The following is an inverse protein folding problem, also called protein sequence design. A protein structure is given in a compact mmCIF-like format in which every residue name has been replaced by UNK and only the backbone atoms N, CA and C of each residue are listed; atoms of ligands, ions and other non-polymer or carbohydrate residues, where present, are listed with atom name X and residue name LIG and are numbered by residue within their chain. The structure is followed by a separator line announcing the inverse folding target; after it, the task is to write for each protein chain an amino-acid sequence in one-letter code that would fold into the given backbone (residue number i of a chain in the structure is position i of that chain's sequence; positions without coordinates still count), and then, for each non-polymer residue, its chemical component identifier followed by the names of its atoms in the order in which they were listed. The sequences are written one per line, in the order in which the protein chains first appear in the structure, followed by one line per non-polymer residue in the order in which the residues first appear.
data_IF_203891698422
#
_entry.id   IF_203891698422
#
_cell.length_a   1.000
_cell.length_b   1.000
_cell.length_c   1.000
_cell.angle_alpha   90.00
_cell.angle_beta   90.00
_cell.angle_gamma   90.00
#
_symmetry.space_group_name_H-M   'P 1'
#
loop_
_entity.id
_entity.type
_entity.pdbx_description
1 polymer ?
#
# COMPACT_ATOMS: atom_id res chain seq x y z
N UNK A 1 2.17 -5.71 -5.04
CA UNK A 1 0.91 -4.85 -5.79
C UNK A 1 0.37 -4.63 -3.88
N UNK A 2 0.45 -3.21 -3.62
CA UNK A 2 -0.07 -2.96 -2.44
C UNK A 2 -1.56 -2.16 -2.50
N UNK A 3 -2.66 -2.78 -2.30
CA UNK A 3 -4.07 -2.37 -2.09
C UNK A 3 -4.30 -2.12 -0.92
N UNK A 4 -3.79 -0.88 0.26
CA UNK A 4 -4.30 -0.87 1.33
C UNK A 4 -5.72 -0.35 1.31
N UNK A 5 -6.05 -1.20 2.68
CA UNK A 5 -7.56 -0.72 2.89
C UNK A 5 -7.67 0.21 3.68
N UNK A 6 -8.55 1.42 3.25
CA UNK A 6 -9.50 1.96 4.07
C UNK A 6 -11.14 2.59 4.09
N UNK A 7 -11.88 1.33 4.58
CA UNK A 7 -12.92 1.24 5.09
C UNK A 7 -13.21 1.77 6.09
N UNK A 8 -13.57 3.20 6.39
CA UNK A 8 -14.22 3.88 7.43
C UNK A 8 -15.48 3.16 7.80
N UNK A 9 -15.40 2.93 9.20
CA UNK A 9 -16.88 2.06 9.53
C UNK A 9 -17.84 3.43 9.74
N UNK A 10 -19.03 3.23 9.10
CA UNK A 10 -20.20 4.16 9.27
C UNK A 10 -21.34 3.30 10.43
N UNK A 11 -20.68 3.93 11.62
CA UNK A 11 -21.93 3.40 12.78
C UNK A 11 -23.31 4.10 12.48
N UNK A 12 -23.97 3.32 12.04
CA UNK A 12 -25.40 3.72 11.99
C UNK A 12 -26.00 4.14 13.01
N UNK A 13 -26.47 5.71 12.98
CA UNK A 13 -27.12 6.12 14.53
C UNK A 13 -28.77 6.34 13.94
N UNK A 14 -29.47 5.73 14.10
CA UNK A 14 -30.99 5.98 14.23
C UNK A 14 -31.45 7.68 15.02
N UNK A 15 -31.93 8.53 13.97
CA UNK A 15 -32.49 9.91 14.63
C UNK A 15 -34.18 9.65 13.70
N UNK A 16 -35.06 9.38 13.81
CA UNK A 16 -36.10 9.17 12.86
C UNK A 16 -36.40 11.14 13.29
N UNK A 17 -37.17 11.33 12.01
CA UNK A 17 -37.91 12.67 11.52
C UNK A 17 -37.42 14.18 11.25
N UNK A 18 -37.76 14.60 9.88
CA UNK A 18 -37.77 15.80 9.14
C UNK A 18 -38.08 15.41 7.52
N UNK A 19 -38.62 15.40 6.79
CA UNK A 19 -38.62 15.18 5.68
C UNK A 19 -38.38 16.48 4.97
N UNK A 20 -37.43 17.14 4.69
CA UNK A 20 -36.67 18.33 4.24
C UNK A 20 -36.60 18.24 2.73
N UNK A 21 -36.85 18.90 2.01
CA UNK A 21 -36.78 18.72 -0.03
C UNK A 21 -35.65 18.40 0.03
N UNK A 22 -35.06 17.45 -1.04
CA UNK A 22 -33.56 17.44 -1.30
C UNK A 22 -33.43 18.62 -2.43
N UNK A 23 -32.84 19.57 -1.98
CA UNK A 23 -32.08 20.23 -3.04
C UNK A 23 -31.31 19.63 -3.51
N UNK A 24 -30.81 19.16 -4.72
CA UNK A 24 -30.00 18.49 -5.62
C UNK A 24 -28.88 18.84 -4.71
N UNK A 25 -28.19 18.00 -4.30
CA UNK A 25 -26.66 17.41 -3.99
C UNK A 25 -26.00 17.60 -5.31
N UNK A 26 -25.22 18.93 -5.10
CA UNK A 26 -23.86 19.24 -6.03
C UNK A 26 -23.05 18.48 -5.48
N UNK A 27 -22.48 17.61 -6.31
CA UNK A 27 -21.03 16.66 -5.91
C UNK A 27 -19.82 17.28 -5.61
N UNK A 28 -20.12 17.42 -4.30
CA UNK A 28 -18.19 18.02 -3.80
C UNK A 28 -17.79 17.85 -4.98
N UNK A 29 -16.77 19.02 -5.73
CA UNK A 29 -15.56 18.72 -7.00
C UNK A 29 -14.42 18.43 -5.68
N UNK A 30 -13.65 17.35 -6.59
CA UNK A 30 -12.49 16.97 -6.04
C UNK A 30 -11.80 18.34 -5.80
N UNK A 31 -10.86 18.62 -4.78
CA UNK A 31 -9.57 19.48 -4.37
C UNK A 31 -8.72 19.17 -5.40
N UNK A 32 -7.94 20.73 -6.26
CA UNK A 32 -7.37 20.19 -7.44
C UNK A 32 -5.86 19.74 -6.83
N UNK A 33 -5.71 20.05 -5.41
CA UNK A 33 -4.56 19.47 -4.92
C UNK A 33 -4.27 18.10 -5.33
N UNK A 34 -5.44 17.52 -4.90
CA UNK A 34 -5.72 16.20 -5.03
C UNK A 34 -5.27 15.23 -6.18
N UNK A 35 -5.86 16.07 -7.11
CA UNK A 35 -6.31 15.68 -8.66
C UNK A 35 -5.01 15.83 -9.28
N UNK A 36 -4.11 17.11 -8.59
CA UNK A 36 -2.63 17.14 -9.07
C UNK A 36 -1.61 15.95 -8.62
N UNK A 37 -2.06 15.65 -7.33
CA UNK A 37 -1.26 14.52 -6.09
C UNK A 37 -1.54 13.40 -7.06
N UNK A 38 -2.84 12.88 -7.38
CA UNK A 38 -3.12 12.10 -8.81
C UNK A 38 -2.84 11.70 -9.74
N UNK A 39 -2.39 12.55 -10.42
CA UNK A 39 -1.53 12.95 -11.72
C UNK A 39 0.02 12.44 -11.27
N UNK A 40 0.26 13.44 -10.54
CA UNK A 40 2.00 13.04 -10.26
C UNK A 40 2.41 11.48 -9.76
N UNK A 41 1.23 10.42 -8.60
CA UNK A 41 1.34 9.28 -8.72
C UNK A 41 1.30 8.61 -9.75
N UNK A 42 0.07 8.94 -10.67
CA UNK A 42 -0.56 7.92 -12.30
C UNK A 42 0.97 8.04 -13.09
N UNK A 43 1.50 9.25 -13.19
CA UNK A 43 3.01 9.41 -14.29
C UNK A 43 3.73 8.46 -13.68
N UNK A 44 4.58 8.99 -12.10
CA UNK A 44 5.26 8.44 -11.50
C UNK A 44 5.45 6.55 -10.97
N UNK A 45 3.98 6.24 -11.52
CA UNK A 45 3.90 4.64 -11.33
C UNK A 45 3.97 4.08 -12.53
N UNK A 46 3.57 4.68 -13.68
CA UNK A 46 3.56 4.56 -14.67
C UNK A 46 5.50 4.05 -15.02
N UNK A 47 6.08 4.92 -14.51
CA UNK A 47 7.40 4.56 -14.65
C UNK A 47 8.10 3.97 -13.90
N UNK A 48 7.63 3.96 -12.44
CA UNK A 48 7.76 2.23 -11.70
C UNK A 48 8.08 0.97 -12.33
N UNK A 49 6.64 0.70 -12.77
CA UNK A 49 6.20 -0.22 -12.78
C UNK A 49 6.54 -0.55 -14.40
N UNK A 50 6.67 0.13 -15.55
CA UNK A 50 7.95 -0.18 -16.49
C UNK A 50 9.42 -0.72 -16.28
N UNK A 51 9.77 -0.07 -15.13
CA UNK A 51 10.94 -0.63 -14.71
C UNK A 51 10.43 -2.27 -14.25
N UNK A 52 10.04 -2.33 -13.14
CA UNK A 52 9.45 -3.54 -12.51
C UNK A 52 9.00 -4.66 -13.46
N UNK A 53 8.46 -4.11 -14.31
CA UNK A 53 7.99 -5.32 -15.56
C UNK A 53 9.14 -5.85 -16.59
N UNK A 54 9.65 -5.19 -16.33
CA UNK A 54 11.20 -5.65 -17.35
C UNK A 54 12.88 -6.44 -16.40
N UNK A 55 12.56 -5.50 -15.17
CA UNK A 55 13.96 -5.87 -14.26
C UNK A 55 13.73 -7.71 -14.19
N UNK A 56 12.98 -8.33 -13.96
CA UNK A 56 13.74 -9.64 -13.81
C UNK A 56 14.36 -10.29 -14.74
N UNK A 57 13.56 -9.97 -15.90
CA UNK A 57 14.09 -10.60 -17.13
C UNK A 57 15.73 -9.93 -17.77
N UNK A 58 15.51 -8.48 -17.19
CA UNK A 58 17.01 -7.64 -17.55
C UNK A 58 17.82 -8.50 -16.79
N UNK A 59 17.49 -8.79 -15.48
CA UNK A 59 18.72 -9.24 -14.42
C UNK A 59 19.35 -10.41 -14.47
N UNK A 60 18.75 -11.91 -15.20
CA UNK A 60 18.37 -12.51 -15.55
C UNK A 60 19.03 -12.78 -17.02
N UNK A 61 18.50 -12.49 -18.45
CA UNK A 61 18.93 -12.41 -19.32
C UNK A 61 19.66 -11.72 -19.98
N UNK A 62 19.57 -10.61 -19.45
CA UNK A 62 20.15 -9.38 -20.01
C UNK A 62 21.65 -9.60 -19.32
N UNK A 63 21.67 -9.55 -17.88
CA UNK A 63 23.37 -9.60 -17.36
C UNK A 63 23.47 -11.00 -16.91
N UNK A 64 22.53 -11.77 -17.48
CA UNK A 64 22.79 -13.10 -16.71
C UNK A 64 23.59 -14.12 -15.21
N UNK A 65 22.55 -12.56 -14.46
CA UNK A 65 23.05 -13.02 -12.87
C UNK A 65 22.63 -14.24 -12.55
N UNK A 66 22.56 -15.07 -11.68
CA UNK A 66 22.57 -15.97 -11.31
C UNK A 66 21.22 -15.55 -10.33
N UNK A 67 20.24 -16.86 -10.40
CA UNK A 67 19.31 -16.80 -9.33
C UNK A 67 19.14 -16.55 -7.76
N UNK A 68 20.43 -17.12 -7.12
CA UNK A 68 20.77 -16.49 -6.13
C UNK A 68 21.04 -14.72 -6.06
N UNK A 69 21.59 -14.27 -7.18
CA UNK A 69 21.96 -12.84 -7.02
C UNK A 69 20.39 -12.39 -7.59
N UNK A 70 19.55 -12.12 -7.94
CA UNK A 70 18.56 -12.43 -8.45
C UNK A 70 17.82 -11.85 -6.78
N UNK A 71 17.01 -13.34 -6.56
CA UNK A 71 16.88 -13.18 -5.67
C UNK A 71 16.94 -12.20 -4.31
N UNK A 72 18.18 -11.90 -4.43
CA UNK A 72 19.29 -10.71 -3.30
C UNK A 72 18.07 -10.03 -3.53
N UNK A 73 18.46 -9.13 -4.83
CA UNK A 73 17.88 -7.96 -5.23
C UNK A 73 16.40 -8.18 -5.45
N UNK A 74 15.36 -9.03 -5.83
CA UNK A 74 13.88 -9.35 -5.67
C UNK A 74 13.86 -8.66 -4.20
N UNK A 75 14.20 -9.13 -3.22
CA UNK A 75 14.28 -9.59 -1.73
C UNK A 75 14.49 -8.06 -0.95
N UNK A 76 15.64 -7.37 -2.06
CA UNK A 76 15.58 -5.76 -1.31
C UNK A 76 14.77 -4.83 -1.74
N UNK A 77 14.00 -5.67 -3.11
CA UNK A 77 13.18 -4.75 -3.98
C UNK A 77 11.65 -4.27 -2.97
N UNK A 78 11.35 -6.20 -2.44
CA UNK A 78 10.43 -6.59 -1.84
C UNK A 78 10.34 -5.64 -0.56
N UNK A 79 11.39 -6.22 0.20
CA UNK A 79 11.72 -6.18 1.45
C UNK A 79 11.81 -4.71 2.46
N UNK A 80 12.70 -3.68 1.56
CA UNK A 80 13.05 -2.82 1.75
C UNK A 80 12.19 -1.53 2.11
N UNK A 81 11.49 -1.35 0.93
CA UNK A 81 10.19 -0.30 0.83
C UNK A 81 8.91 -0.02 2.03
N UNK A 82 9.15 -1.38 2.91
CA UNK A 82 8.44 -1.67 4.06
C UNK A 82 9.01 -0.72 5.40
N UNK A 83 10.42 -0.73 5.67
CA UNK A 83 11.45 -0.64 6.51
C UNK A 83 11.23 0.84 6.11
N UNK A 84 11.48 1.14 5.14
CA UNK A 84 11.03 2.97 5.34
C UNK A 84 10.24 4.03 4.84
N UNK A 85 9.03 3.36 4.95
CA UNK A 85 7.99 3.38 5.03
C UNK A 85 7.55 3.83 6.80
N UNK A 86 8.36 3.38 7.79
CA UNK A 86 8.23 3.67 8.50
C UNK A 86 9.01 5.02 9.03
N UNK A 87 9.79 5.15 8.81
CA UNK A 87 11.08 6.39 8.36
C UNK A 87 10.35 7.83 8.10
N UNK A 88 9.98 7.15 6.78
CA UNK A 88 9.60 8.62 6.24
C UNK A 88 8.17 9.04 6.78
N UNK A 89 7.26 8.64 7.13
CA UNK A 89 6.30 8.90 8.54
C UNK A 89 7.10 9.62 9.27
N UNK A 90 7.43 9.48 10.25
CA UNK A 90 8.07 10.19 10.76
C UNK A 90 9.49 11.45 10.86
N UNK A 91 9.53 10.87 9.60
CA UNK A 91 10.94 12.52 8.94
C UNK A 91 9.31 13.16 8.69
N UNK A 92 8.39 13.44 8.00
CA UNK A 92 7.41 13.88 7.83
C UNK A 92 6.65 14.78 8.93
N UNK A 93 6.58 13.51 9.87
CA UNK A 93 6.10 14.22 11.24
C UNK A 93 6.51 15.30 12.17
N UNK A 94 8.05 15.24 11.97
CA UNK A 94 9.19 16.01 12.23
C UNK A 94 9.69 17.06 11.38
N UNK A 95 9.14 17.49 10.19
CA UNK A 95 9.47 18.32 9.43
C UNK A 95 8.63 19.77 9.45
N UNK A 96 8.15 19.74 10.63
CA UNK A 96 7.09 21.21 10.70
C UNK A 96 6.28 21.35 9.63
N UNK A 97 5.55 20.38 8.94
CA UNK A 97 4.84 20.37 7.81
C UNK A 97 5.34 20.57 6.62
N UNK A 98 6.55 20.11 6.15
CA UNK A 98 7.39 20.49 4.87
C UNK A 98 7.17 19.34 3.86
N UNK A 99 5.73 18.87 4.08
CA UNK A 99 5.54 17.08 3.38
C UNK A 99 5.39 17.23 1.64
N UNK A 100 5.44 18.41 1.54
CA UNK A 100 5.88 18.39 -0.49
C UNK A 100 7.30 18.28 -0.29
N UNK A 101 8.23 19.00 0.59
CA UNK A 101 9.85 18.71 0.04
C UNK A 101 9.90 17.29 0.51
N UNK A 102 9.97 16.54 1.52
CA UNK A 102 9.83 15.25 2.01
C UNK A 102 9.11 14.53 0.74
N UNK A 103 8.23 14.51 0.26
CA UNK A 103 7.77 13.80 -1.02
C UNK A 103 8.60 14.19 -2.06
N UNK A 104 8.88 15.45 -2.54
CA UNK A 104 9.39 15.95 -4.02
C UNK A 104 10.86 14.97 -4.30
N UNK A 105 11.66 14.84 -2.83
CA UNK A 105 12.92 14.74 -2.20
C UNK A 105 12.94 12.97 -2.91
N UNK A 106 11.42 11.99 -1.73
CA UNK A 106 11.55 10.69 -2.76
C UNK A 106 11.16 10.71 -4.19
N UNK A 107 10.56 11.57 -4.90
CA UNK A 107 10.47 11.25 -6.32
C UNK A 107 11.60 11.22 -7.01
N UNK A 108 12.07 12.81 -6.62
CA UNK A 108 13.69 12.80 -7.38
C UNK A 108 14.38 11.80 -7.10
N UNK A 109 14.74 11.13 -6.12
CA UNK A 109 15.04 10.18 -5.64
C UNK A 109 14.88 8.98 -6.20
N UNK A 110 13.56 8.81 -6.28
CA UNK A 110 13.10 7.70 -7.46
C UNK A 110 13.52 7.62 -8.94
N UNK A 111 13.30 8.81 -9.43
CA UNK A 111 13.13 9.31 -10.81
C UNK A 111 15.34 9.02 -11.18
N UNK A 112 16.26 9.61 -10.28
CA UNK A 112 17.55 9.52 -10.46
C UNK A 112 18.18 8.39 -10.25
N UNK A 113 17.25 7.50 -9.55
CA UNK A 113 17.98 5.86 -9.81
C UNK A 113 17.41 5.26 -11.39
N UNK A 114 17.07 5.71 -11.92
CA UNK A 114 16.87 4.69 -13.76
C UNK A 114 17.98 5.05 -14.55
N UNK A 115 18.32 6.14 -14.25
CA UNK A 115 19.26 5.90 -15.27
C UNK A 115 20.67 5.62 -15.34
N UNK A 116 20.73 5.45 -13.43
CA UNK A 116 22.16 4.59 -13.10
C UNK A 116 21.67 3.27 -13.22
N UNK A 117 20.78 2.47 -13.63
CA UNK A 117 20.27 0.83 -13.80
C UNK A 117 20.90 1.19 -15.28
N UNK A 118 21.13 1.99 -16.55
CA UNK A 118 21.75 1.66 -17.18
C UNK A 118 23.52 1.78 -17.22
N UNK A 119 24.31 2.07 -16.40
CA UNK A 119 25.17 2.34 -15.64
C UNK A 119 25.87 0.77 -14.81
N UNK A 120 24.72 0.39 -14.55
CA UNK A 120 25.31 -0.69 -13.41
C UNK A 120 25.06 -1.84 -13.84
N UNK A 121 25.89 -2.80 -13.99
CA UNK A 121 25.84 -4.01 -14.81
C UNK A 121 26.49 -5.24 -14.04
N UNK A 122 26.56 -4.90 -12.38
CA UNK A 122 27.00 -6.19 -11.57
C UNK A 122 26.20 -5.92 -10.22
N UNK A 123 26.11 -7.26 -9.84
CA UNK A 123 25.10 -7.20 -8.39
C UNK A 123 25.01 -6.08 -7.62
N UNK A 124 26.06 -5.73 -6.90
CA UNK A 124 26.59 -4.60 -6.02
C UNK A 124 26.25 -3.11 -5.75
N UNK A 125 26.37 -2.88 -7.44
CA UNK A 125 25.42 -0.94 -7.62
C UNK A 125 24.22 -1.37 -7.97
N UNK A 126 23.39 -2.41 -8.85
CA UNK A 126 22.42 -2.87 -8.91
C UNK A 126 21.33 -2.46 -7.63
N UNK A 127 21.98 -3.46 -6.62
CA UNK A 127 21.11 -3.64 -5.49
C UNK A 127 21.21 -2.29 -4.79
N UNK A 128 22.56 -1.76 -4.52
CA UNK A 128 21.97 -0.16 -4.06
C UNK A 128 21.35 0.93 -4.57
N UNK A 129 21.53 0.90 -5.82
CA UNK A 129 20.51 1.49 -6.97
C UNK A 129 18.73 1.59 -6.04
N UNK A 130 18.76 -0.09 -6.34
CA UNK A 130 17.25 -0.54 -6.15
C UNK A 130 16.98 -0.11 -4.43
N UNK A 131 17.78 -0.35 -3.53
CA UNK A 131 17.69 0.38 -2.47
C UNK A 131 17.48 1.48 -2.25
N UNK A 132 18.37 2.55 -2.62
CA UNK A 132 17.56 4.08 -3.00
C UNK A 132 16.20 4.41 -3.31
N UNK A 133 16.05 3.73 -5.00
CA UNK A 133 15.06 3.25 -5.38
C UNK A 133 13.49 3.34 -4.41
N UNK A 134 13.92 2.20 -3.46
CA UNK A 134 12.98 1.66 -2.63
C UNK A 134 12.70 2.92 -1.71
N UNK A 135 14.01 3.56 -1.14
CA UNK A 135 13.88 4.46 -0.44
C UNK A 135 13.34 5.77 -0.34
N UNK A 136 12.85 6.15 -1.84
CA UNK A 136 12.41 7.03 -2.07
C UNK A 136 10.90 6.99 -2.36
N UNK A 137 10.33 5.73 -2.76
CA UNK A 137 9.07 5.13 -2.95
C UNK A 137 8.83 5.30 -1.31
N UNK A 138 9.66 5.09 0.08
CA UNK A 138 9.12 4.89 1.03
C UNK A 138 8.75 6.15 1.57
N UNK A 139 10.35 7.51 1.46
CA UNK A 139 9.72 8.47 1.78
C UNK A 139 8.52 9.42 1.59
N UNK A 140 8.27 9.03 0.08
CA UNK A 140 7.35 10.02 -0.58
C UNK A 140 5.55 9.49 0.07
N UNK A 141 5.49 8.23 0.59
CA UNK A 141 4.11 7.42 0.71
C UNK A 141 3.52 8.05 1.87
N UNK A 142 4.07 8.34 2.90
CA UNK A 142 3.25 9.13 3.99
C UNK A 142 2.72 10.58 4.09
N UNK A 143 3.88 11.45 3.49
CA UNK A 143 3.60 12.83 3.26
C UNK A 143 2.85 13.31 2.13
N UNK A 144 2.63 12.44 1.50
CA UNK A 144 1.48 12.00 -0.26
C UNK A 144 0.05 12.26 0.48
N UNK A 145 0.10 11.36 1.46
CA UNK A 145 -0.97 10.85 1.66
C UNK A 145 -1.48 11.84 2.84
N UNK A 146 -1.02 12.66 3.32
CA UNK A 146 -0.85 13.56 4.59
C UNK A 146 -1.10 14.96 3.42
N UNK A 147 -0.69 15.07 2.66
CA UNK A 147 -1.47 16.43 1.71
C UNK A 147 -3.24 16.14 1.04
N UNK A 148 -2.93 14.96 0.61
CA UNK A 148 -4.14 14.52 0.33
C UNK A 148 -5.23 14.64 1.36
N UNK A 149 -5.19 14.09 2.69
CA UNK A 149 -5.84 14.49 4.02
C UNK A 149 -6.21 16.25 4.05
N UNK A 150 -4.97 16.48 4.06
CA UNK A 150 -5.15 18.04 4.13
C UNK A 150 -5.90 18.74 3.15
N UNK A 151 -5.67 18.49 2.65
CA UNK A 151 -6.50 19.17 1.17
C UNK A 151 -8.21 18.47 0.89
N UNK A 152 -8.58 18.07 1.91
CA UNK A 152 -9.37 17.25 2.04
C UNK A 152 -10.60 17.47 3.35
N UNK A 153 -12.11 18.13 3.40
CA UNK A 153 -12.86 17.66 4.47
C UNK A 153 -13.14 16.31 5.13
N UNK A 154 -13.21 16.15 6.13
CA UNK A 154 -13.93 14.83 6.80
C UNK A 154 -14.90 14.28 5.72
N UNK A 155 -16.06 15.06 5.30
CA UNK A 155 -16.93 14.65 4.55
C UNK A 155 -16.60 14.32 2.56
N UNK A 156 -15.34 14.44 2.46
CA UNK A 156 -14.86 14.41 0.76
C UNK A 156 -13.58 13.43 1.18
N UNK A 157 -13.33 13.43 2.42
CA UNK A 157 -11.66 12.80 2.09
C UNK A 157 -11.56 11.29 1.66
N UNK A 158 -12.63 10.51 2.33
CA UNK A 158 -12.46 8.89 1.14
C UNK A 158 -13.16 9.19 -0.15
N UNK A 159 -13.48 10.02 -1.33
CA UNK A 159 -13.45 10.49 -2.05
C UNK A 159 -12.13 10.73 -2.84
N UNK A 160 -11.14 11.81 -2.06
CA UNK A 160 -10.36 12.47 -2.00
C UNK A 160 -9.27 10.82 -2.84
N UNK A 161 -9.15 9.63 -1.29
CA UNK A 161 -8.31 9.13 -1.69
C UNK A 161 -8.76 8.07 -2.45
N UNK A 162 -9.99 7.75 -3.13
CA UNK A 162 -10.28 7.07 -3.84
C UNK A 162 -10.26 7.68 -5.27
N UNK A 163 -10.14 8.55 -5.43
CA UNK A 163 -9.94 8.93 -7.03
C UNK A 163 -7.94 9.24 -7.22
N UNK A 164 -7.85 9.39 -5.81
CA UNK A 164 -5.87 9.30 -5.80
C UNK A 164 -5.68 7.51 -6.15
N UNK A 165 -6.33 6.99 -5.21
CA UNK A 165 -6.26 5.41 -5.65
C UNK A 165 -6.25 5.25 -7.18
N UNK A 166 -7.36 5.14 -7.81
CA UNK A 166 -7.89 4.51 -9.06
C UNK A 166 -6.79 5.31 -9.87
N UNK A 167 -6.01 6.45 -9.65
CA UNK A 167 -5.31 6.81 -10.78
C UNK A 167 -3.62 6.19 -10.34
N UNK A 168 -3.54 5.87 -9.12
CA UNK A 168 -2.55 5.20 -8.99
C UNK A 168 -2.14 3.98 -9.06
N UNK A 169 -3.61 2.86 -9.77
CA UNK A 169 -4.00 2.07 -9.89
C UNK A 169 -3.92 1.63 -11.93
N UNK A 170 -4.25 2.97 -12.26
CA UNK A 170 -4.27 3.03 -13.67
C UNK A 170 -2.35 3.47 -14.14
N UNK A 171 -1.90 3.90 -13.55
CA UNK A 171 -0.82 4.45 -13.51
C UNK A 171 0.04 2.76 -13.32
N UNK A 172 0.13 1.95 -12.60
CA UNK A 172 0.56 0.39 -12.55
C UNK A 172 -0.16 -0.08 -13.54
N UNK A 173 -1.48 -0.21 -13.97
CA UNK A 173 -1.46 -0.82 -15.26
C UNK A 173 -0.86 -0.42 -16.82
N UNK A 174 -0.55 0.59 -16.83
CA UNK A 174 -0.14 1.43 -18.11
C UNK A 174 1.25 1.15 -17.83
N UNK A 175 2.36 1.28 -16.67
CA UNK A 175 4.01 0.76 -17.00
C UNK A 175 4.13 -0.35 -17.49
N UNK A 176 3.70 -1.70 -17.75
CA UNK A 176 3.48 -2.74 -18.06
C UNK A 176 3.21 -2.96 -19.70
N UNK A 177 1.91 -2.40 -19.78
CA UNK A 177 1.68 -1.86 -21.48
C UNK A 177 2.97 -1.49 -22.02
N UNK A 178 3.21 0.68 -21.70
CA UNK A 178 4.24 1.38 -22.01
C UNK A 178 5.49 0.06 -22.48
N UNK A 179 5.91 -0.80 -21.46
CA UNK A 179 7.25 -1.28 -21.29
C UNK A 179 7.09 -2.38 -22.59
N UNK A 180 6.06 -2.54 -22.76
CA UNK A 180 5.89 -4.21 -23.75
C UNK A 180 5.83 -3.30 -25.12
N UNK A 181 5.29 -2.10 -25.39
CA UNK A 181 5.27 -1.05 -26.67
C UNK A 181 6.73 -0.95 -27.30
N UNK A 182 7.49 -0.46 -25.98
CA UNK A 182 8.60 -0.05 -26.30
C UNK A 182 9.77 -1.42 -26.35
N UNK A 183 9.59 -2.88 -25.81
CA UNK A 183 10.61 -3.73 -25.91
C UNK A 183 10.00 -4.58 -27.30
N UNK A 184 8.90 -3.55 -28.04
CA UNK A 184 8.29 -4.13 -29.62
C UNK A 184 9.17 -3.58 -30.73
N UNK A 185 8.86 -2.67 -29.88
CA UNK A 185 9.30 -0.98 -30.90
C UNK A 185 11.35 -0.83 -30.94
N UNK A 186 11.61 -1.51 -30.20
CA UNK A 186 13.43 -1.01 -30.36
C UNK A 186 14.21 -2.64 -30.16
N UNK A 187 15.77 -2.51 -30.58
CA UNK A 187 16.66 -3.61 -30.72
C UNK A 187 16.89 -3.51 -29.00
N UNK A 188 17.39 -2.54 -28.39
CA UNK A 188 18.01 -2.59 -27.19
C UNK A 188 16.83 -2.09 -26.10
N UNK A 189 15.81 -2.86 -26.07
CA UNK A 189 14.54 -2.73 -25.79
C UNK A 189 13.98 -2.29 -24.01
N UNK A 190 16.03 -2.78 -23.09
CA UNK A 190 15.71 -2.51 -21.97
C UNK A 190 16.38 -1.18 -21.49
N UNK A 191 17.48 -0.38 -22.05
CA UNK A 191 17.88 1.02 -22.11
C UNK A 191 16.43 1.99 -22.63
N UNK A 192 16.29 1.71 -23.49
CA UNK A 192 14.77 2.60 -24.34
C UNK A 192 13.67 2.35 -23.33
N UNK A 193 13.67 1.23 -22.10
CA UNK A 193 12.49 1.33 -21.15
C UNK A 193 12.82 2.46 -20.09
N UNK A 194 14.43 2.15 -20.05
CA UNK A 194 14.87 2.67 -18.33
C UNK A 194 14.76 4.44 -19.00
N UNK A 195 15.39 4.45 -20.10
CA UNK A 195 15.34 5.98 -20.69
C UNK A 195 14.19 6.47 -20.19
N UNK A 196 12.96 5.89 -21.17
CA UNK A 196 11.60 6.72 -20.93
C UNK A 196 11.15 6.51 -19.87
N UNK A 197 11.11 5.28 -19.33
CA UNK A 197 10.37 5.80 -17.70
C UNK A 197 11.62 6.52 -16.83
N UNK A 198 12.93 7.19 -16.60
CA UNK A 198 13.25 8.24 -16.53
C UNK A 198 12.84 9.77 -16.94
N UNK A 199 12.40 9.76 -17.88
CA UNK A 199 11.54 10.94 -18.67
C UNK A 199 10.30 11.45 -18.22
N UNK A 200 9.33 10.20 -18.02
CA UNK A 200 8.28 9.69 -17.78
C UNK A 200 8.17 10.58 -15.85
N UNK A 201 9.26 10.30 -15.40
CA UNK A 201 8.98 10.57 -13.82
C UNK A 201 9.77 11.21 -13.66
N UNK A 202 10.70 12.03 -14.79
CA UNK A 202 11.02 13.50 -14.98
C UNK A 202 9.77 14.62 -14.77
N UNK A 203 8.83 14.52 -15.68
CA UNK A 203 7.66 14.68 -16.43
C UNK A 203 6.94 14.67 -14.49
N UNK A 204 6.48 13.38 -13.10
CA UNK A 204 5.80 13.43 -12.67
C UNK A 204 6.68 14.61 -11.47
N UNK A 205 7.69 14.42 -11.31
CA UNK A 205 8.52 15.62 -10.28
C UNK A 205 8.28 16.86 -10.60
N UNK A 206 8.15 17.47 -12.11
CA UNK A 206 8.09 18.88 -12.66
C UNK A 206 6.32 18.88 -12.34
N UNK A 207 5.56 18.17 -12.31
CA UNK A 207 3.95 18.24 -12.10
C UNK A 207 4.05 18.47 -10.71
N UNK A 208 4.78 17.90 -9.79
CA UNK A 208 4.29 17.97 -8.06
C UNK A 208 5.14 19.62 -8.21
N UNK A 209 6.08 19.83 -8.62
CA UNK A 209 6.80 21.16 -8.03
C UNK A 209 5.91 22.15 -9.02
N UNK A 210 4.90 22.20 -10.51
CA UNK A 210 4.63 23.11 -10.28
C UNK A 210 2.70 22.97 -9.58
N UNK A 211 2.76 22.38 -9.98
CA UNK A 211 1.04 22.46 -9.64
C UNK A 211 0.58 21.95 -8.15
N UNK A 212 1.55 21.35 -7.23
CA UNK A 212 1.25 21.16 -6.15
C UNK A 212 1.50 22.54 -5.18
N UNK A 213 0.40 23.16 -4.04
CA UNK A 213 0.90 23.98 -3.76
C UNK A 213 2.32 23.84 -2.35
N UNK A 214 2.51 24.92 -1.87
CA UNK A 214 3.95 24.45 -0.99
C UNK A 214 3.36 24.42 0.43
N UNK A 215 2.39 25.39 0.62
CA UNK A 215 1.06 25.56 2.01
C UNK A 215 -0.09 25.08 1.79
N UNK A 216 -0.85 23.91 2.69
CA UNK A 216 -2.24 23.76 2.48
C UNK A 216 -2.88 24.31 3.36
N UNK A 217 -2.27 25.09 4.24
CA UNK A 217 -3.15 25.65 5.16
C UNK A 217 -3.34 27.24 4.96
N UNK A 218 -3.62 27.88 3.41
CA UNK A 218 -3.68 29.16 3.31
C UNK A 218 -5.17 29.54 2.60
N UNK A 219 -5.43 27.90 2.54
CA UNK A 219 -6.91 28.13 2.22
C UNK A 219 -8.07 28.27 3.03
N UNK A 220 -7.80 28.20 4.48
CA UNK A 220 -8.71 27.79 4.98
C UNK A 220 -9.04 29.28 5.91
N UNK A 221 -8.33 30.11 5.33
CA UNK A 221 -8.80 31.56 6.25
C UNK A 221 -8.72 32.50 5.38
N UNK A 222 -9.14 32.32 3.44
CA UNK A 222 -10.05 33.01 2.80
C UNK A 222 -11.47 33.00 2.84
N UNK A 223 -12.20 31.91 3.58
CA UNK A 223 -13.44 31.98 3.22
C UNK A 223 -14.13 32.63 5.25
N UNK A 224 -13.80 33.73 5.83
CA UNK A 224 -14.59 34.61 6.71
C UNK A 224 -15.22 35.74 5.49
N UNK A 225 -16.31 36.13 5.43
CA UNK A 225 -16.47 37.09 4.58
C UNK A 225 -16.32 38.54 5.68
N UNK A 226 -15.35 39.26 5.61
CA UNK A 226 -15.29 40.28 5.89
C UNK A 226 -16.07 41.16 6.15
N UNK A 227 -16.96 41.37 6.90
CA UNK A 227 -18.62 41.87 6.73
C UNK A 227 -18.90 41.97 8.40
N UNK A 228 -18.15 43.17 9.14
CA UNK A 228 -18.55 43.61 10.61
C UNK A 228 -17.62 44.60 11.06
N UNK A 229 -17.59 45.46 10.30
CA UNK A 229 -16.66 46.61 11.07
C UNK A 229 -17.85 47.72 11.76
N UNK A 230 -17.89 47.25 12.69
CA UNK A 230 -18.73 48.26 13.76
C UNK A 230 -18.09 49.48 14.49
N UNK A 231 -18.34 50.57 13.24
CA UNK A 231 -17.63 51.97 13.70
C UNK A 231 -18.23 52.05 15.44
N UNK A 232 -17.05 52.59 15.99
CA UNK A 232 -17.47 53.39 17.45
C UNK A 232 -17.14 54.17 17.21
N UNK A 233 -18.25 55.18 17.89
CA UNK A 233 -18.57 56.62 17.94
C UNK A 233 -18.47 56.69 19.57
N UNK A 234 -17.77 58.20 19.71
CA UNK A 234 -17.22 58.31 20.68
C UNK A 234 -18.37 59.44 21.97
N UNK A 235 -17.44 59.10 23.10
CA UNK A 235 -17.03 60.22 24.08
C UNK A 235 -18.44 60.63 24.77
N UNK A 236 -18.20 60.16 25.99
CA UNK A 236 -18.65 61.19 27.41
C UNK A 236 -20.03 60.54 28.27
N UNK A 237 -18.85 60.85 29.51
CA UNK A 237 -19.59 61.34 30.55
C UNK A 237 -18.91 60.29 31.90
N UNK A 238 -18.28 61.64 32.76
CA UNK A 238 -18.08 61.29 34.30
C UNK A 238 -19.00 60.99 34.79
N UNK A 239 -19.48 60.13 35.90
CA UNK A 239 -19.52 60.63 37.37
C UNK A 239 -19.03 59.86 38.11
N UNK A 240 -18.61 60.29 39.95
CA UNK A 240 -18.22 59.45 40.90
C UNK A 240 -19.51 58.93 41.61
N UNK A 241 -18.77 58.16 42.46
CA UNK A 241 -18.59 57.88 43.97
C UNK A 241 -19.21 56.54 44.80
N UNK A 242 -18.45 55.45 45.10
CA UNK A 242 -18.44 54.58 46.13
C UNK A 242 -19.64 54.45 46.92
N UNK A 243 -20.26 53.98 47.90
CA UNK A 243 -19.37 52.68 48.76
C UNK A 243 -20.41 51.39 49.03
N UNK A 244 -19.74 50.26 49.81
CA UNK A 244 -19.82 49.07 50.31
C UNK A 244 -21.18 48.47 50.14
N UNK A 245 -20.74 47.29 50.47
CA UNK A 245 -21.30 46.56 50.89
C UNK A 245 -21.64 44.73 50.52
N UNK A 246 -21.17 43.78 50.42
CA UNK A 246 -21.85 42.13 51.04
C UNK A 246 -20.95 41.37 50.46
N UNK A 247 -20.52 40.38 50.99
CA UNK A 247 -20.05 39.43 50.64
C UNK A 247 -20.86 38.30 50.45
N UNK A 248 -20.86 37.21 49.66
CA UNK A 248 -21.42 35.61 49.11
C UNK A 248 -20.43 35.37 48.43
N UNK A 249 -20.22 34.17 48.49
CA UNK A 249 -19.55 33.50 47.25
C UNK A 249 -20.21 32.57 46.73
N UNK A 250 -19.83 32.87 45.02
CA UNK A 250 -20.47 32.20 44.15
C UNK A 250 -19.14 31.38 43.54
N UNK A 251 -19.06 29.85 43.68
CA UNK A 251 -18.08 29.06 43.06
C UNK A 251 -19.04 28.84 41.57
N UNK A 252 -18.06 29.65 41.23
CA UNK A 252 -18.22 29.26 39.71
C UNK A 252 -16.88 28.13 38.80
N UNK A 253 -16.69 27.60 39.02
CA UNK A 253 -16.39 27.27 38.58
C UNK A 253 -16.29 26.92 36.87
N UNK A 254 -15.60 27.85 36.41
CA UNK A 254 -15.36 27.90 34.43
C UNK A 254 -14.68 26.94 34.29
N UNK A 255 -15.65 26.57 33.33
CA UNK A 255 -14.43 25.28 32.48
C UNK A 255 -13.28 24.94 31.66
N UNK A 256 -12.28 24.81 32.90
CA UNK A 256 -11.31 24.25 32.40
C UNK A 256 -10.80 23.50 31.20
N UNK A 257 -10.44 24.39 30.30
CA UNK A 257 -10.07 23.99 28.88
C UNK A 257 -9.22 22.47 28.97
N UNK A 258 -9.88 21.62 28.38
CA UNK A 258 -9.05 20.08 28.40
C UNK A 258 -7.94 20.52 27.21
N UNK A 259 -6.74 20.54 27.69
CA UNK A 259 -5.47 20.93 27.59
C UNK A 259 -5.53 19.49 26.82
N UNK A 260 -5.63 18.96 25.49
CA UNK A 260 -5.44 18.39 24.45
C UNK A 260 -4.79 17.10 25.24
N UNK A 261 -5.00 15.62 25.81
CA UNK A 261 -4.45 14.81 25.82
C UNK A 261 -3.89 14.73 24.95
N UNK A 262 -2.39 14.87 23.90
CA UNK A 262 -1.98 13.87 23.00
C UNK A 262 -1.61 12.77 23.53
N UNK A 263 -2.86 11.75 22.91
CA UNK A 263 -2.63 10.18 23.01
C UNK A 263 -1.04 9.63 22.99
N UNK A 264 -0.15 9.34 23.77
CA UNK A 264 0.59 8.67 23.63
C UNK A 264 1.61 8.09 22.30
N UNK A 265 2.62 8.69 21.68
CA UNK A 265 2.67 7.62 20.19
C UNK A 265 2.87 6.39 20.56
N UNK A 266 2.01 5.93 19.80
CA UNK A 266 2.94 4.08 19.91
C UNK A 266 4.63 3.99 19.41
N UNK A 267 5.02 3.90 20.78
CA UNK A 267 6.57 3.23 21.02
C UNK A 267 6.62 1.98 19.98
N UNK A 268 7.40 1.78 19.37
CA UNK A 268 8.24 -0.15 18.95
C UNK A 268 7.81 -0.90 20.20
N UNK A 269 8.37 -0.55 21.37
CA UNK A 269 7.75 -1.31 22.15
C UNK A 269 6.58 -1.75 22.55
N UNK A 270 5.32 -0.65 22.56
CA UNK A 270 4.07 -0.92 22.44
C UNK A 270 3.57 -1.92 21.29
N UNK A 271 4.08 -1.60 20.06
CA UNK A 271 3.69 -2.84 18.87
C UNK A 271 3.97 -3.89 19.11
N UNK A 272 5.32 -3.95 19.67
CA UNK A 272 5.78 -5.70 20.22
C UNK A 272 4.84 -6.23 21.33
N UNK A 273 4.77 -5.47 21.96
CA UNK A 273 3.26 -5.63 23.33
C UNK A 273 2.76 -6.41 23.02
N UNK A 274 2.01 -6.26 21.63
CA UNK A 274 0.39 -6.21 21.08
C UNK A 274 0.66 -7.95 20.63
N UNK A 275 2.07 -8.58 20.00
CA UNK A 275 2.61 -10.10 20.22
C UNK A 275 2.70 -10.80 21.26
N UNK A 276 2.12 -10.17 22.75
CA UNK A 276 1.78 -11.26 23.74
C UNK A 276 0.42 -11.82 23.38
N UNK A 277 -0.46 -10.88 23.09
CA UNK A 277 -2.09 -11.24 22.53
C UNK A 277 -2.17 -12.04 21.50
N UNK A 278 -2.68 -13.67 21.64
CA UNK A 278 -2.31 -14.88 21.65
C UNK A 278 -3.33 -14.71 20.18
N UNK A 279 -4.31 -14.11 19.70
CA UNK A 279 -4.90 -13.82 18.43
C UNK A 279 -4.16 -13.42 17.48
N UNK A 280 -3.35 -11.88 17.79
CA UNK A 280 -2.35 -11.48 16.58
C UNK A 280 -0.93 -12.02 16.65
N UNK A 281 -0.60 -12.74 17.70
CA UNK A 281 0.25 -13.68 17.52
C UNK A 281 -0.07 -14.42 16.74
N UNK A 282 -1.14 -15.25 16.41
CA UNK A 282 -1.27 -16.66 15.60
C UNK A 282 -1.56 -16.11 13.95
N UNK A 283 -2.20 -15.23 14.10
CA UNK A 283 -2.87 -14.25 13.03
C UNK A 283 -1.03 -14.18 12.00
N UNK A 284 -0.38 -13.53 13.01
CA UNK A 284 0.87 -12.81 12.16
C UNK A 284 2.15 -13.78 12.07
N UNK A 285 2.09 -15.24 12.80
CA UNK A 285 2.77 -16.34 12.87
C UNK A 285 2.41 -17.06 11.47
N UNK A 286 0.97 -17.22 11.44
CA UNK A 286 0.36 -18.13 10.22
C UNK A 286 1.16 -17.16 8.82
N UNK A 287 0.73 -15.58 8.60
CA UNK A 287 1.31 -14.38 7.93
C UNK A 287 3.07 -14.57 7.77
N UNK A 288 3.80 -14.96 8.53
CA UNK A 288 4.68 -14.92 8.33
C UNK A 288 5.47 -16.18 7.43
N UNK A 289 4.42 -17.28 7.95
CA UNK A 289 5.16 -19.43 8.00
C UNK A 289 4.28 -18.63 6.05
N UNK A 290 3.19 -18.26 6.20
CA UNK A 290 2.80 -18.62 4.50
C UNK A 290 3.62 -17.75 3.47
N UNK A 291 4.30 -16.16 4.16
CA UNK A 291 4.96 -15.49 3.48
C UNK A 291 6.30 -16.05 3.31
N UNK A 292 6.87 -16.78 4.01
CA UNK A 292 8.09 -17.67 3.98
C UNK A 292 7.89 -18.96 2.61
N UNK A 293 6.88 -19.40 2.76
CA UNK A 293 6.73 -20.40 1.37
C UNK A 293 6.04 -19.58 0.24
N UNK A 294 5.79 -18.71 0.25
CA UNK A 294 4.88 -17.96 -0.70
C UNK A 294 6.56 -17.25 -1.99
N UNK A 295 6.38 -17.87 -2.83
CA UNK A 295 7.71 -17.33 -3.94
C UNK A 295 6.89 -16.02 -4.68
N UNK A 296 8.06 -14.94 -4.58
CA UNK A 296 8.15 -13.79 -5.27
C UNK A 296 7.26 -13.82 -7.04
N UNK A 297 6.33 -12.91 -7.10
CA UNK A 297 5.82 -12.86 -8.26
C UNK A 297 7.19 -12.68 -9.57
N UNK A 298 8.33 -11.97 -8.98
CA UNK A 298 9.19 -12.41 -10.18
C UNK A 298 9.63 -13.62 -10.23
N UNK A 299 9.91 -14.06 -9.91
CA UNK A 299 10.15 -15.65 -10.04
C UNK A 299 9.20 -16.54 -10.59
N UNK A 300 7.74 -16.58 -10.08
CA UNK A 300 7.05 -17.06 -10.94
C UNK A 300 6.74 -16.16 -12.33
N UNK A 301 7.31 -15.21 -12.91
CA UNK A 301 7.11 -14.50 -14.51
C UNK A 301 8.50 -15.18 -14.86
N UNK A 302 9.42 -15.59 -14.53
CA UNK A 302 10.48 -16.55 -14.81
C UNK A 302 10.44 -17.53 -15.05
N UNK A 303 10.31 -18.16 -14.30
CA UNK A 303 9.33 -19.40 -14.31
C UNK A 303 8.72 -20.04 -15.69
N UNK A 304 7.47 -18.76 -15.61
CA UNK A 304 6.58 -19.18 -16.71
C UNK A 304 7.31 -18.95 -18.04
N UNK A 305 8.46 -17.97 -18.02
CA UNK A 305 8.99 -17.56 -19.54
C UNK A 305 9.85 -18.97 -19.81
N UNK A 306 10.34 -19.35 -18.61
CA UNK A 306 11.65 -20.43 -18.87
C UNK A 306 10.77 -21.57 -19.04
N UNK A 307 10.05 -22.22 -18.52
CA UNK A 307 9.68 -23.59 -18.56
C UNK A 307 8.60 -23.81 -19.46
N UNK A 308 7.23 -22.57 -19.74
CA UNK A 308 6.23 -22.18 -20.65
C UNK A 308 6.44 -21.74 -21.68
N UNK A 309 7.89 -21.30 -22.29
CA UNK A 309 8.47 -20.72 -23.60
C UNK A 309 7.29 -19.08 -23.50
N UNK A 310 7.25 -18.62 -22.80
CA UNK A 310 6.54 -17.11 -22.97
C UNK A 310 7.68 -16.71 -23.78
N UNK A 311 7.66 -15.93 -24.93
CA UNK A 311 8.54 -14.75 -25.52
C UNK A 311 9.10 -13.72 -24.48
N UNK A 312 10.13 -13.10 -25.04
CA UNK A 312 10.60 -12.20 -23.97
C UNK A 312 10.56 -10.83 -23.88
N UNK A 313 9.41 -10.37 -25.51
CA UNK A 313 8.56 -9.37 -25.64
C UNK A 313 7.07 -9.69 -25.03
N UNK A 314 6.78 -10.91 -24.31
CA UNK A 314 5.31 -10.76 -23.82
C UNK A 314 5.76 -10.52 -22.23
N UNK A 315 6.96 -10.63 -21.64
CA UNK A 315 7.22 -11.06 -20.54
C UNK A 315 6.72 -9.32 -19.13
N UNK A 316 6.94 -8.28 -20.19
CA UNK A 316 6.56 -7.04 -19.45
C UNK A 316 4.85 -7.03 -19.02
N UNK A 317 4.40 -7.90 -19.95
CA UNK A 317 2.83 -7.98 -19.80
C UNK A 317 2.52 -9.08 -18.99
N UNK A 318 3.30 -9.94 -18.09
CA UNK A 318 2.77 -10.74 -17.07
C UNK A 318 2.11 -10.68 -15.70
N UNK A 319 3.17 -9.68 -15.34
CA UNK A 319 2.50 -8.25 -14.36
C UNK A 319 0.88 -7.70 -14.59
N UNK A 320 0.61 -7.38 -15.93
CA UNK A 320 -0.45 -7.49 -16.00
C UNK A 320 -1.96 -8.07 -16.36
N UNK A 321 -1.58 -8.86 -16.71
CA UNK A 321 -1.94 -10.45 -16.24
C UNK A 321 -2.53 -10.84 -15.14
N UNK A 322 -1.52 -10.67 -14.49
CA UNK A 322 -1.86 -11.45 -12.85
C UNK A 322 -2.58 -10.20 -12.15
N UNK A 323 -2.46 -8.59 -12.25
CA UNK A 323 -2.95 -7.41 -12.06
C UNK A 323 -4.45 -7.31 -12.37
N UNK A 324 -4.58 -8.00 -14.07
CA UNK A 324 -6.68 -7.89 -14.04
C UNK A 324 -6.91 -9.10 -13.28
N UNK A 325 -6.78 -10.34 -13.44
CA UNK A 325 -7.27 -11.22 -12.84
C UNK A 325 -7.82 -10.59 -11.29
N UNK A 326 -6.70 -10.24 -9.95
CA UNK A 326 -6.75 -9.48 -9.11
C UNK A 326 -8.00 -8.30 -8.99
N UNK A 327 -8.19 -7.64 -10.22
CA UNK A 327 -9.15 -6.62 -10.30
C UNK A 327 -10.50 -7.40 -10.68
N UNK A 328 -9.93 -7.74 -11.33
CA UNK A 328 -11.52 -9.00 -11.45
C UNK A 328 -12.29 -9.57 -10.48
N UNK A 329 -11.35 -10.22 -9.41
CA UNK A 329 -11.66 -11.23 -8.25
C UNK A 329 -11.83 -10.53 -6.70
N UNK A 330 -10.80 -9.30 -6.82
CA UNK A 330 -11.36 -8.76 -5.79
C UNK A 330 -12.55 -8.36 -4.81
N UNK A 331 -13.50 -7.89 -5.73
CA UNK A 331 -14.54 -7.49 -5.21
C UNK A 331 -15.43 -8.74 -5.25
N UNK A 332 -15.84 -9.86 -5.65
CA UNK A 332 -16.68 -10.96 -5.36
C UNK A 332 -15.87 -11.63 -4.50
N UNK A 333 -14.49 -11.95 -4.62
CA UNK A 333 -14.12 -12.67 -3.26
C UNK A 333 -13.92 -11.85 -1.65
N UNK A 334 -13.14 -10.47 -2.06
CA UNK A 334 -14.30 -9.58 -0.41
C UNK A 334 -15.97 -10.03 -0.36
N UNK A 335 -16.81 -10.10 -1.04
CA UNK A 335 -17.86 -10.31 -0.83
C UNK A 335 -18.43 -12.18 -0.41
N UNK A 336 -17.16 -12.73 -1.04
CA UNK A 336 -17.65 -14.28 -0.53
C UNK A 336 -16.87 -14.22 1.51
N UNK A 337 -15.93 -13.36 1.41
CA UNK A 337 -14.79 -13.46 2.55
C UNK A 337 -16.04 -13.44 3.44
N UNK A 338 -17.06 -12.06 3.38
CA UNK A 338 -17.59 -11.79 4.21
C UNK A 338 -18.62 -12.88 4.39
N UNK A 339 -19.41 -13.57 3.64
CA UNK A 339 -20.23 -14.71 4.19
C UNK A 339 -19.98 -16.01 4.47
N UNK A 340 -18.95 -16.52 3.52
CA UNK A 340 -18.57 -17.47 4.28
C UNK A 340 -17.06 -17.60 5.54
N UNK A 341 -16.78 -16.85 5.53
CA UNK A 341 -15.86 -16.35 6.83
C UNK A 341 -14.16 -16.09 6.09
N UNK A 342 -13.61 -14.82 6.51
CA UNK A 342 -12.80 -14.35 6.32
C UNK A 342 -11.32 -15.20 6.07
N UNK A 343 -11.38 -16.32 7.25
CA UNK A 343 -9.97 -16.82 7.19
C UNK A 343 -9.68 -18.33 6.11
N UNK A 344 -11.01 -18.52 6.20
CA UNK A 344 -11.55 -19.88 4.78
C UNK A 344 -11.13 -19.08 3.45
N UNK A 345 -11.79 -17.71 3.09
CA UNK A 345 -11.11 -17.43 1.82
C UNK A 345 -9.38 -17.21 1.84
N UNK A 346 -9.15 -16.37 2.60
CA UNK A 346 -8.01 -16.71 2.54
C UNK A 346 -7.12 -18.05 2.42
N UNK A 347 -7.07 -18.90 3.49
CA UNK A 347 -6.62 -20.35 3.00
C UNK A 347 -6.88 -20.42 1.78
N UNK A 348 -8.13 -20.41 1.05
CA UNK A 348 -8.41 -20.90 -0.49
C UNK A 348 -7.88 -20.00 -1.62
N UNK A 349 -7.06 -18.74 -0.90
CA UNK A 349 -5.84 -17.94 -2.22
C UNK A 349 -4.77 -18.67 -2.17
N UNK A 350 -4.12 -19.13 -0.49
CA UNK A 350 -2.91 -20.39 -0.96
C UNK A 350 -3.21 -21.52 -1.58
N UNK A 351 -4.80 -22.11 -1.62
CA UNK A 351 -4.87 -22.95 -2.45
C UNK A 351 -4.79 -22.85 -3.66
N UNK A 352 -5.04 -21.97 -4.51
CA UNK A 352 -4.97 -21.34 -5.69
C UNK A 352 -3.36 -21.32 -6.16
N UNK A 353 -2.78 -20.73 -5.07
CA UNK A 353 -1.55 -20.44 -5.57
C UNK A 353 -0.75 -22.07 -5.32
N UNK A 354 -1.34 -22.89 -4.54
CA UNK A 354 -0.20 -24.28 -5.09
C UNK A 354 -0.80 -24.80 -5.80
N UNK A 355 -2.37 -24.45 -6.67
CA UNK A 355 -2.30 -25.11 -7.91
C UNK A 355 -1.54 -24.50 -9.16
N UNK A 356 -1.16 -23.32 -9.38
CA UNK A 356 -0.85 -22.30 -9.91
C UNK A 356 0.49 -22.86 -9.90
N UNK A 357 1.40 -23.32 -8.50
CA UNK A 357 2.88 -23.83 -8.76
C UNK A 357 2.67 -26.08 -9.20
N UNK A 358 1.49 -26.35 -8.73
CA UNK A 358 1.50 -27.74 -9.07
C UNK A 358 1.62 -27.39 -10.86
N UNK A 359 0.55 -26.65 -11.83
CA UNK A 359 0.72 -26.02 -12.97
C UNK A 359 2.07 -25.94 -13.52
N UNK A 360 2.86 -25.07 -12.81
CA UNK A 360 4.31 -24.87 -13.36
C UNK A 360 5.23 -26.20 -13.25
N UNK A 361 4.79 -27.15 -12.21
CA UNK A 361 5.79 -28.39 -11.73
C UNK A 361 5.04 -29.26 -13.07
N UNK A 362 4.20 -28.96 -13.62
CA UNK A 362 3.26 -30.32 -14.63
C UNK A 362 4.21 -30.47 -15.72
N UNK A 363 3.97 -31.63 -16.31
CA UNK A 363 5.31 -31.56 -17.77
C UNK A 363 4.24 -31.69 -18.89
N UNK A 364 2.98 -31.06 -18.56
CA UNK A 364 1.89 -30.64 -19.70
C UNK A 364 2.26 -29.63 -20.25
N UNK A 365 2.33 -29.16 -21.73
CA UNK A 365 2.51 -27.81 -22.15
C UNK A 365 1.08 -27.69 -23.04
N UNK A 366 0.47 -26.65 -22.85
CA UNK A 366 -0.56 -26.39 -23.68
C UNK A 366 -0.71 -24.66 -23.39
N UNK A 367 -1.20 -23.88 -24.55
CA UNK A 367 -1.17 -22.32 -24.78
C UNK A 367 -1.83 -21.81 -23.36
N UNK A 368 -3.03 -22.22 -23.35
CA UNK A 368 -3.88 -22.06 -22.12
C UNK A 368 -3.29 -21.84 -20.61
N UNK A 369 -2.15 -22.31 -20.53
CA UNK A 369 -1.74 -23.03 -19.05
C UNK A 369 -0.59 -21.31 -18.92
N UNK A 370 -0.31 -20.84 -19.22
CA UNK A 370 0.20 -19.72 -19.07
C UNK A 370 -1.10 -18.94 -18.47
N UNK A 371 -1.87 -18.74 -18.94
CA UNK A 371 -3.03 -17.48 -18.56
C UNK A 371 -3.45 -18.33 -17.36
N UNK A 372 -4.00 -19.73 -16.75
CA UNK A 372 -4.41 -20.33 -16.29
C UNK A 372 -3.31 -20.24 -14.60
N UNK A 373 -2.72 -20.14 -15.32
CA UNK A 373 -1.16 -19.64 -13.94
C UNK A 373 -1.64 -18.20 -13.37
N UNK A 374 -1.71 -17.36 -14.21
CA UNK A 374 -1.46 -15.74 -13.84
C UNK A 374 -3.28 -15.34 -13.32
N UNK A 375 -4.07 -16.11 -13.75
CA UNK A 375 -5.54 -16.38 -12.86
C UNK A 375 -5.46 -16.50 -11.70
N UNK A 376 -5.03 -17.85 -11.50
CA UNK A 376 -4.80 -18.84 -10.17
C UNK A 376 -3.75 -17.63 -9.44
N UNK A 377 -2.74 -16.74 -9.52
CA UNK A 377 -1.74 -16.04 -8.98
C UNK A 377 -2.48 -14.66 -8.60
N UNK A 378 -3.40 -14.13 -9.71
CA UNK A 378 -4.45 -13.09 -9.69
C UNK A 378 -5.09 -13.19 -8.24
N UNK A 379 -5.77 -14.70 -8.34
CA UNK A 379 -6.78 -14.84 -7.92
C UNK A 379 -6.35 -15.08 -6.19
N UNK A 380 -4.88 -15.64 -6.00
CA UNK A 380 -4.51 -15.67 -4.94
C UNK A 380 -4.35 -13.80 -3.97
N UNK A 381 -4.00 -13.11 -5.09
CA UNK A 381 -3.99 -12.14 -4.13
C UNK A 381 -5.30 -11.90 -3.74
N UNK A 382 -6.31 -11.53 -5.01
CA UNK A 382 -7.56 -11.21 -4.73
C UNK A 382 -8.54 -11.78 -3.09
N UNK A 383 -7.84 -12.85 -2.78
CA UNK A 383 -7.96 -13.64 -1.61
C UNK A 383 -7.61 -13.67 -0.40
N UNK A 384 -6.44 -13.15 -0.31
CA UNK A 384 -5.48 -12.67 0.52
C UNK A 384 -5.09 -11.58 1.08
N UNK A 385 -4.95 -10.38 0.11
CA UNK A 385 -3.89 -8.90 0.33
C UNK A 385 -4.73 -8.05 1.27
N UNK A 386 -6.25 -8.06 0.83
CA UNK A 386 -7.05 -7.46 1.87
C UNK A 386 -7.83 -7.89 3.35
N UNK A 387 -7.88 -9.64 2.93
CA UNK A 387 -8.28 -10.40 3.72
C UNK A 387 -7.77 -10.47 4.88
N UNK A 388 -6.42 -10.43 4.29
CA UNK A 388 -5.58 -10.77 6.08
C UNK A 388 -5.53 -9.54 7.41
N UNK A 389 -5.37 -8.10 6.05
CA UNK A 389 -5.47 -7.08 6.88
C UNK A 389 -7.04 -6.80 7.55
N UNK A 390 -8.27 -7.25 7.24
CA UNK A 390 -9.46 -7.72 7.60
C UNK A 390 -9.12 -8.33 9.02
N UNK A 391 -8.53 -9.17 9.05
CA UNK A 391 -8.18 -10.32 10.04
C UNK A 391 -7.38 -9.86 11.61
N UNK A 392 -6.30 -9.39 10.87
CA UNK A 392 -5.30 -8.73 11.70
C UNK A 392 -5.88 -7.67 12.42
N UNK A 393 -6.47 -6.83 11.76
CA UNK A 393 -7.70 -5.65 12.21
C UNK A 393 -8.55 -5.63 13.26
N UNK A 394 -9.23 -6.54 13.49
CA UNK A 394 -10.03 -7.47 14.44
C UNK A 394 -9.37 -7.96 15.79
N UNK A 395 -8.28 -8.49 15.66
CA UNK A 395 -7.57 -8.57 16.51
C UNK A 395 -6.49 -7.25 17.47
N UNK A 396 -6.83 -6.37 17.09
CA UNK A 396 -5.92 -5.30 17.65
C UNK A 396 -7.01 -4.16 17.91
N UNK A 397 -6.74 -3.96 19.16
CA UNK A 397 -7.68 -3.07 19.95
C UNK A 397 -7.69 -1.38 18.94
N UNK A 398 -8.69 -0.52 18.90
CA UNK A 398 -8.92 0.28 18.36
C UNK A 398 -7.52 1.57 18.08
N UNK A 399 -7.30 2.13 19.43
CA UNK A 399 -6.24 2.68 19.54
C UNK A 399 -4.75 2.42 18.87
N UNK A 400 -4.51 1.41 18.37
CA UNK A 400 -3.43 0.55 18.68
C UNK A 400 -3.11 -0.22 17.13
N UNK A 401 -4.37 0.15 16.07
CA UNK A 401 -4.45 -0.60 14.99
C UNK A 401 -3.82 -0.53 14.03
N UNK A 402 -3.34 1.08 14.13
CA UNK A 402 -2.42 1.25 12.73
C UNK A 402 -1.18 0.34 13.44
N UNK A 403 -0.58 0.78 14.28
CA UNK A 403 0.92 -0.23 15.09
C UNK A 403 0.49 -1.72 14.55
N UNK A 404 -0.53 -2.40 14.81
CA UNK A 404 -0.59 -3.93 15.25
C UNK A 404 -0.78 -4.36 13.56
N UNK A 405 -1.42 -3.86 12.50
CA UNK A 405 -1.45 -3.53 10.99
C UNK A 405 -0.12 -3.53 10.65
N UNK A 406 0.89 -2.35 10.76
CA UNK A 406 2.50 -2.24 10.57
C UNK A 406 2.86 -2.82 10.88
N UNK A 407 3.16 -3.73 12.18
CA UNK A 407 3.76 -4.97 12.54
C UNK A 407 3.83 -6.07 11.65
N UNK A 408 2.42 -6.36 11.68
CA UNK A 408 1.85 -7.85 10.08
C UNK A 408 2.90 -7.60 9.13
N UNK A 409 2.54 -6.10 8.50
CA UNK A 409 2.75 -5.93 7.34
C UNK A 409 4.91 -5.83 7.17
N UNK A 410 5.34 -5.51 8.28
CA UNK A 410 7.00 -5.55 8.32
C UNK A 410 7.08 -7.00 8.25
N UNK A 411 6.64 -7.78 9.03
CA UNK A 411 6.47 -8.75 8.95
C UNK A 411 6.41 -9.71 7.94
N UNK A 412 5.37 -9.38 7.38
CA UNK A 412 5.60 -10.25 5.77
C UNK A 412 6.47 -9.53 4.64
N UNK A 413 6.85 -8.26 4.78
CA UNK A 413 8.02 -7.77 4.17
C UNK A 413 9.11 -8.70 4.08
N UNK A 414 9.54 -8.78 5.14
CA UNK A 414 10.91 -9.45 5.84
C UNK A 414 10.80 -11.25 5.19
N UNK A 415 9.10 -11.96 6.01
CA UNK A 415 9.43 -13.18 5.31
C UNK A 415 9.27 -13.51 3.90
N UNK A 416 9.04 -12.09 2.91
CA UNK A 416 9.35 -12.07 1.46
C UNK A 416 10.68 -11.69 1.15
N UNK A 417 11.54 -10.94 1.66
CA UNK A 417 12.98 -10.85 1.32
C UNK A 417 13.44 -12.55 1.78
N UNK A 418 13.13 -12.93 2.78
CA UNK A 418 14.12 -14.11 3.07
C UNK A 418 13.66 -15.40 2.43
N UNK A 419 12.10 -15.32 2.18
CA UNK A 419 11.91 -16.29 0.68
C UNK A 419 12.33 -16.21 -0.21
N UNK A 420 12.78 -14.60 -1.36
CA UNK A 420 13.22 -14.76 -2.16
C UNK A 420 14.55 -15.15 -2.80
N UNK A 421 15.66 -14.51 -0.82
CA UNK A 421 17.15 -14.76 -1.29
C UNK A 421 16.78 -16.94 -1.07
N UNK A 422 16.19 -16.96 -0.07
CA UNK A 422 16.14 -18.81 0.08
C UNK A 422 15.83 -19.54 -1.16
N UNK A 423 14.88 -19.01 -2.10
CA UNK A 423 14.28 -19.71 -3.39
C UNK A 423 15.43 -19.41 -4.60
N UNK A 424 15.72 -18.20 -3.81
CA UNK A 424 17.10 -17.77 -5.15
C UNK A 424 18.17 -18.93 -5.08
N UNK A 425 18.70 -18.99 -4.15
CA UNK A 425 19.56 -19.85 -3.58
C UNK A 425 19.24 -21.40 -4.03
N UNK A 426 18.19 -21.70 -3.33
CA UNK A 426 17.62 -23.17 -3.85
C UNK A 426 17.54 -23.53 -5.14
N UNK A 427 17.29 -22.51 -5.94
CA UNK A 427 16.78 -22.67 -7.66
C UNK A 427 18.92 -22.53 -8.22
N UNK A 428 19.53 -21.82 -7.36
CA UNK A 428 20.90 -22.04 -7.87
C UNK A 428 21.61 -23.11 -7.26
N UNK A 429 21.29 -23.74 -6.04
CA UNK A 429 21.64 -25.04 -6.05
C UNK A 429 21.16 -26.41 -6.58
N UNK A 430 20.27 -26.72 -6.53
CA UNK A 430 19.35 -27.25 -7.36
C UNK A 430 18.32 -27.63 -8.64
N UNK A 431 18.51 -26.37 -9.42
CA UNK A 431 17.36 -25.91 -10.22
C UNK A 431 16.52 -25.74 -9.87
N UNK A 432 15.58 -25.24 -10.82
CA UNK A 432 14.54 -24.45 -10.85
C UNK A 432 13.19 -25.67 -10.34
N UNK A 433 13.12 -26.82 -10.89
CA UNK A 433 12.00 -27.91 -10.49
C UNK A 433 12.30 -27.96 -8.93
N UNK A 434 13.22 -28.28 -8.43
CA UNK A 434 13.62 -28.94 -7.22
C UNK A 434 13.12 -27.88 -6.41
N UNK A 435 13.57 -26.37 -6.62
CA UNK A 435 13.21 -25.37 -5.98
C UNK A 435 11.77 -24.99 -5.61
N UNK A 436 11.22 -24.85 -6.81
CA UNK A 436 9.55 -24.67 -6.65
C UNK A 436 8.92 -26.15 -6.20
N UNK A 437 9.08 -27.47 -5.82
CA UNK A 437 8.67 -28.54 -5.35
C UNK A 437 8.92 -28.23 -3.93
N UNK A 438 10.31 -27.96 -3.92
CA UNK A 438 10.16 -27.80 -1.95
C UNK A 438 9.45 -26.32 -1.80
N UNK A 439 9.23 -25.39 -2.43
CA UNK A 439 8.27 -24.46 -1.98
C UNK A 439 6.81 -24.82 -1.84
N UNK A 440 6.62 -25.26 -2.99
CA UNK A 440 5.33 -26.09 -2.86
C UNK A 440 5.23 -26.98 -1.47
N UNK A 441 6.08 -28.16 -1.31
CA UNK A 441 5.53 -28.53 -0.37
C UNK A 441 5.89 -27.65 1.06
N UNK A 442 6.68 -26.87 0.82
CA UNK A 442 6.52 -25.69 2.63
C UNK A 442 4.85 -25.65 2.56
N UNK A 443 4.98 -24.99 1.25
CA UNK A 443 3.64 -23.24 1.29
C UNK A 443 2.39 -24.97 1.53
N UNK A 444 1.94 -26.06 1.10
CA UNK A 444 1.17 -27.10 1.43
C UNK A 444 1.45 -27.54 3.18
N UNK A 445 2.49 -27.74 4.02
CA UNK A 445 2.92 -28.20 5.22
C UNK A 445 2.14 -26.57 6.06
N UNK A 446 2.71 -25.25 5.49
CA UNK A 446 2.16 -24.16 6.29
C UNK A 446 0.90 -23.86 5.86
N UNK A 447 0.42 -24.29 4.69
CA UNK A 447 -1.04 -23.89 4.79
C UNK A 447 -2.13 -25.43 5.74
N UNK A 448 -1.63 -26.31 5.75
CA UNK A 448 -2.28 -27.31 6.22
C UNK A 448 -2.09 -26.63 8.30
N UNK A 449 -0.61 -26.11 8.47
CA UNK A 449 -0.76 -25.91 9.45
C UNK A 449 -1.85 -24.56 10.54
N UNK A 450 -1.90 -23.62 9.19
CA UNK A 450 -2.62 -22.57 9.33
C UNK A 450 -4.15 -23.23 9.62
N UNK A 451 -4.87 -24.31 9.01
CA UNK A 451 -6.02 -24.69 9.23
C UNK A 451 -5.92 -25.30 11.02
N UNK A 452 -4.82 -25.61 11.57
CA UNK A 452 -5.14 -26.29 12.64
C UNK A 452 -5.41 -25.37 13.94
N UNK A 453 -4.46 -23.80 13.14
CA UNK A 453 -4.63 -22.42 14.27
C UNK A 453 -6.46 -22.05 13.80
N UNK A 454 -7.39 -22.82 13.38
CA UNK A 454 -8.69 -22.16 13.10
C UNK A 454 -9.58 -22.11 14.86
N UNK A 455 -10.06 -21.31 14.54
CA UNK A 455 -11.10 -21.06 16.09
C UNK A 455 -12.30 -21.55 15.75
N UNK A 456 -12.85 -22.46 16.84
CA UNK A 456 -13.97 -22.74 16.58
C UNK A 456 -14.62 -21.32 16.50
N UNK A 457 -15.99 -21.06 15.59
CA UNK A 457 -16.26 -19.87 15.64
C UNK A 457 -17.78 -20.27 17.21
N UNK A 458 -17.57 -18.78 17.74
CA UNK A 458 -18.42 -19.06 18.53
C UNK A 458 -20.20 -19.41 18.50
N UNK A 459 -20.30 -20.87 18.68
CA UNK A 459 -21.76 -20.77 18.55
C UNK A 459 -22.45 -19.93 19.22
N UNK A 460 -23.18 -19.05 18.26
CA UNK A 460 -24.68 -18.43 19.12
C UNK A 460 -24.79 -18.65 20.06
N UNK A 461 -25.50 -17.45 21.16
CA UNK A 461 -25.94 -18.23 22.49
C UNK A 461 -27.42 -18.71 21.94
N UNK A 462 -27.55 -19.67 21.98
CA UNK A 462 -28.15 -20.44 22.13
C UNK A 462 -30.27 -19.57 22.70
N UNK A 463 -30.64 -18.65 22.14
CA UNK A 463 -31.61 -18.11 23.00
C UNK A 463 -32.70 -19.02 23.61
N UNK A 464 -32.14 -18.91 24.79
CA UNK A 464 -32.82 -20.03 25.66
C UNK A 464 -34.35 -19.81 25.65
N UNK A 465 -35.52 -20.29 24.96
CA UNK A 465 -36.70 -20.65 24.90
C UNK A 465 -36.84 -20.55 26.53
N UNK A 466 -37.68 -19.73 27.14
CA UNK A 466 -38.43 -19.52 28.34
C UNK A 466 -39.91 -19.30 28.42
#
# INVERSE_FOLDING_TARGET
MYVADSRASTSAASAEGAVRPRAGRRRAAVAPTVLALGAVSLITDVSSEMVTAVLPLYLVTGLGLSPLGFGLLDGIYNGFSALVRLIGGHLADRGGGRHKGVAGFGYALSAACKPLLLLAHTLTPIGLILAADRTGKGLRTAPRDALISLSSTPETRGRAFGVHRAMDTAGALFGPLVAFLILRATVDGYDAVFTVSFCVAVVGVLVLVLFVPNSVNGARTKSAPDGARTKSAPDGARTKSAPDGARSPATGTAPRAISGDTAPRPTLRAALALLGRPDLRRVTLCALLLGLATVSDSFVYLLLQRRLGVPDRWFALLPLGTAAAFLLLAVPLGRLADRVGRWRVFLAGHGALLLAYALLLASWHGTALPYAVLLLHGCFYAATDGVLMAVASESVPEELRSSGLALVQTGQALARFVCSLGFGAAWTAWGDRTALTASTVALALCALFALTLRRPTPSAPSEGLA
#
